data_IF_241495808112
#
_entry.id   IF_241495808112
#
_cell.length_a   1.000
_cell.length_b   1.000
_cell.length_c   1.000
_cell.angle_alpha   90.00
_cell.angle_beta   90.00
_cell.angle_gamma   90.00
#
_symmetry.space_group_name_H-M   'P 1'
#
loop_
_entity.id
_entity.type
_entity.pdbx_description
1 polymer ?
#
# COMPACT_ATOMS: atom_id res chain seq x y z
N UNK A 1 26.82 19.68 52.03
CA UNK A 1 27.74 19.43 50.64
C UNK A 1 27.14 19.54 49.54
N UNK A 2 27.52 20.66 48.80
CA UNK A 2 28.30 22.04 49.16
C UNK A 2 28.06 22.84 47.88
N UNK A 3 27.97 23.96 48.18
CA UNK A 3 27.60 24.96 46.45
C UNK A 3 28.91 25.33 46.70
N UNK A 4 29.08 25.08 45.47
CA UNK A 4 29.86 25.83 44.20
C UNK A 4 29.92 26.66 43.32
N UNK A 5 29.07 27.88 43.85
CA UNK A 5 29.23 29.08 42.23
C UNK A 5 30.75 29.23 41.76
N UNK A 6 30.70 29.04 40.57
CA UNK A 6 31.55 29.29 39.87
C UNK A 6 30.80 30.74 39.03
N UNK A 7 31.84 31.90 39.67
CA UNK A 7 31.51 33.15 39.15
C UNK A 7 32.27 33.19 37.88
N UNK A 8 31.67 33.38 36.26
CA UNK A 8 32.32 33.79 35.21
C UNK A 8 32.54 35.36 35.66
N UNK A 9 33.73 36.31 34.94
CA UNK A 9 33.94 37.96 35.05
C UNK A 9 32.98 38.16 34.62
N UNK A 10 32.00 39.65 34.87
CA UNK A 10 31.72 40.35 34.55
C UNK A 10 32.28 41.40 33.65
N UNK A 11 32.07 41.77 32.64
CA UNK A 11 32.37 43.37 32.55
C UNK A 11 33.60 43.46 30.72
N UNK A 12 33.27 43.63 29.27
CA UNK A 12 33.33 44.16 28.60
C UNK A 12 33.00 44.03 27.13
N UNK A 13 31.56 45.16 27.95
CA UNK A 13 30.68 45.77 26.59
C UNK A 13 31.66 46.78 26.09
N UNK A 14 32.35 46.62 25.01
CA UNK A 14 32.86 48.23 24.31
C UNK A 14 31.56 48.36 23.85
N UNK A 15 30.93 49.18 24.33
CA UNK A 15 30.41 50.21 23.81
C UNK A 15 30.98 50.87 22.00
N UNK A 16 30.76 50.31 20.88
CA UNK A 16 30.59 50.71 19.93
C UNK A 16 29.55 51.81 19.81
N UNK A 17 30.05 52.92 20.39
CA UNK A 17 29.64 54.49 20.30
C UNK A 17 29.19 54.85 18.33
N UNK A 18 28.80 54.60 17.77
CA UNK A 18 28.51 54.65 16.66
C UNK A 18 28.44 56.50 16.93
N UNK A 19 29.28 56.96 16.58
CA UNK A 19 29.52 58.46 16.67
C UNK A 19 28.30 59.37 15.96
N UNK A 20 27.76 60.38 17.20
CA UNK A 20 26.74 61.25 16.85
C UNK A 20 26.21 61.96 15.60
N UNK A 21 24.71 61.46 15.15
CA UNK A 21 24.40 62.82 13.94
C UNK A 21 24.90 63.24 12.92
N UNK A 22 26.01 63.26 12.25
CA UNK A 22 26.22 64.43 11.65
C UNK A 22 24.92 64.90 10.79
N UNK A 23 23.93 65.89 10.77
CA UNK A 23 23.09 66.38 10.09
C UNK A 23 22.84 66.18 8.83
N UNK A 24 24.29 66.80 8.18
CA UNK A 24 24.45 66.65 7.01
C UNK A 24 25.19 65.68 6.50
N UNK A 25 24.80 64.39 6.68
CA UNK A 25 24.98 62.97 6.22
C UNK A 25 24.13 62.43 5.36
N UNK A 26 22.00 62.81 6.12
CA UNK A 26 21.39 62.39 5.15
C UNK A 26 20.78 63.16 3.68
N UNK A 27 21.62 64.50 3.13
CA UNK A 27 20.80 64.66 2.39
C UNK A 27 21.63 64.27 0.99
N UNK A 28 22.16 62.99 1.08
CA UNK A 28 23.18 61.91 0.11
C UNK A 28 22.00 61.12 -0.15
N UNK A 29 21.85 60.51 0.52
CA UNK A 29 21.58 59.31 0.92
C UNK A 29 19.92 59.19 0.42
N UNK A 30 19.32 60.49 0.62
CA UNK A 30 17.83 60.87 0.05
C UNK A 30 18.09 61.51 -1.54
N UNK A 31 19.22 61.96 -1.63
CA UNK A 31 19.13 62.36 -3.45
C UNK A 31 19.68 60.92 -4.38
N UNK A 32 20.27 60.26 -3.67
CA UNK A 32 20.83 58.98 -4.16
C UNK A 32 19.30 57.84 -4.38
N UNK A 33 18.14 58.01 -3.24
CA UNK A 33 17.24 56.83 -3.20
C UNK A 33 16.61 57.63 -4.25
N UNK A 34 16.40 59.01 -4.17
CA UNK A 34 14.87 59.39 -5.19
C UNK A 34 15.91 59.12 -6.60
N UNK A 35 16.91 59.39 -7.07
CA UNK A 35 16.92 59.29 -8.35
C UNK A 35 17.18 57.55 -8.56
N UNK A 36 17.27 56.66 -7.76
CA UNK A 36 17.07 54.88 -8.16
C UNK A 36 15.86 54.45 -7.43
N UNK A 37 15.38 55.10 -7.05
CA UNK A 37 14.02 54.54 -6.37
C UNK A 37 13.26 53.73 -7.64
N UNK A 38 13.24 54.43 -8.43
CA UNK A 38 12.50 53.10 -9.75
C UNK A 38 13.22 52.16 -10.29
N UNK A 39 14.57 52.43 -10.23
CA UNK A 39 15.18 50.86 -10.38
C UNK A 39 15.20 50.01 -9.26
N UNK A 40 14.79 50.40 -7.74
CA UNK A 40 15.28 50.05 -6.95
C UNK A 40 13.48 49.21 -6.66
N UNK A 41 12.59 50.09 -7.37
CA UNK A 41 11.29 49.55 -7.13
C UNK A 41 11.01 48.32 -8.15
N UNK A 42 11.67 48.71 -9.10
CA UNK A 42 11.94 47.56 -10.42
C UNK A 42 12.54 45.95 -9.72
N UNK A 43 13.41 46.41 -9.48
CA UNK A 43 14.31 45.08 -8.66
C UNK A 43 13.06 44.58 -7.76
N UNK A 44 12.64 45.15 -6.69
CA UNK A 44 11.52 44.57 -6.08
C UNK A 44 10.66 43.80 -6.32
N UNK A 45 10.40 44.51 -7.11
CA UNK A 45 9.11 43.53 -7.77
C UNK A 45 9.64 42.53 -8.66
N UNK A 46 10.56 42.41 -9.54
CA UNK A 46 11.17 41.42 -10.40
C UNK A 46 11.52 40.34 -9.17
N UNK A 47 12.06 40.28 -7.58
CA UNK A 47 12.38 39.92 -6.70
C UNK A 47 11.35 39.06 -6.17
N UNK A 48 10.04 40.12 -6.01
CA UNK A 48 8.64 39.41 -5.44
C UNK A 48 7.86 38.49 -6.48
N UNK A 49 7.94 38.53 -7.86
CA UNK A 49 7.73 37.49 -9.00
C UNK A 49 8.31 36.52 -8.99
N UNK A 50 9.62 36.52 -8.75
CA UNK A 50 10.48 35.24 -8.55
C UNK A 50 10.01 34.78 -7.30
N UNK A 51 9.83 35.29 -6.48
CA UNK A 51 9.52 34.60 -4.78
C UNK A 51 8.07 33.80 -5.71
N UNK A 52 6.61 34.43 -5.80
CA UNK A 52 5.84 34.31 -6.55
C UNK A 52 5.78 32.92 -6.90
N UNK A 53 6.00 32.86 -8.08
CA UNK A 53 6.74 32.00 -9.07
C UNK A 53 7.77 30.57 -8.20
N UNK A 54 8.42 30.97 -7.93
CA UNK A 54 9.19 29.91 -6.89
C UNK A 54 8.25 29.11 -6.02
N UNK A 55 7.47 29.59 -5.41
CA UNK A 55 6.14 29.04 -4.06
C UNK A 55 5.51 28.71 -5.25
N UNK A 56 4.34 28.91 -5.95
CA UNK A 56 4.02 28.83 -6.97
C UNK A 56 4.57 27.37 -7.70
N UNK A 57 5.43 26.91 -8.03
CA UNK A 57 5.94 26.35 -8.96
C UNK A 57 6.13 24.59 -7.40
N UNK A 58 7.05 25.35 -6.74
CA UNK A 58 6.59 24.47 -5.27
C UNK A 58 5.75 23.89 -5.02
N UNK A 59 4.70 24.76 -4.67
CA UNK A 59 3.11 24.11 -4.62
C UNK A 59 2.94 23.42 -5.55
N UNK A 60 2.94 23.73 -6.71
CA UNK A 60 2.06 22.76 -8.46
C UNK A 60 3.05 21.83 -7.78
N UNK A 61 4.50 21.40 -7.76
CA UNK A 61 5.32 20.00 -7.97
C UNK A 61 4.96 19.38 -6.76
N UNK A 62 4.30 19.86 -5.44
CA UNK A 62 4.17 18.91 -4.42
C UNK A 62 2.76 18.29 -4.44
N UNK A 63 2.00 19.17 -5.33
CA UNK A 63 0.66 18.48 -5.29
C UNK A 63 0.50 17.69 -6.59
N UNK A 64 1.08 17.69 -7.53
CA UNK A 64 2.14 16.64 -8.19
C UNK A 64 2.43 15.36 -8.15
N UNK A 65 2.90 14.73 -6.65
CA UNK A 65 3.32 13.79 -6.19
C UNK A 65 2.41 13.38 -5.08
N UNK A 66 1.57 14.28 -5.19
CA UNK A 66 -0.16 13.53 -4.43
C UNK A 66 -0.42 11.98 -5.24
N UNK A 67 -1.23 10.85 -4.06
CA UNK A 67 -0.73 10.04 -4.68
C UNK A 67 -2.39 10.09 -5.55
N UNK A 68 -2.72 9.46 -6.66
CA UNK A 68 -3.84 9.79 -7.17
C UNK A 68 -5.07 8.72 -6.39
N UNK A 69 -6.76 8.87 -6.49
CA UNK A 69 -7.33 7.85 -5.86
C UNK A 69 -7.44 7.13 -6.71
N UNK A 70 -8.19 5.84 -6.09
CA UNK A 70 -8.06 4.86 -6.85
C UNK A 70 -9.03 4.43 -8.10
N UNK A 71 -8.98 3.67 -8.66
CA UNK A 71 -9.31 3.72 -10.05
C UNK A 71 -10.83 3.20 -9.87
N UNK A 72 -12.19 3.90 -10.46
CA UNK A 72 -13.34 3.40 -10.40
C UNK A 72 -13.55 1.91 -10.48
N UNK A 73 -14.21 0.91 -9.62
CA UNK A 73 -14.31 -0.20 -9.63
C UNK A 73 -16.09 -0.22 -10.02
N UNK A 74 -16.20 -0.76 -11.26
CA UNK A 74 -17.78 -1.34 -11.91
C UNK A 74 -18.12 -2.24 -10.96
N UNK A 75 -19.76 -1.70 -10.26
CA UNK A 75 -20.35 -2.63 -9.54
C UNK A 75 -21.03 -3.59 -9.94
N UNK A 76 -20.42 -3.91 -11.23
CA UNK A 76 -21.00 -5.47 -12.03
C UNK A 76 -19.68 -5.80 -11.87
N UNK A 77 -18.66 -5.96 -11.55
CA UNK A 77 -17.44 -6.58 -11.53
C UNK A 77 -17.90 -8.17 -10.88
N UNK A 78 -17.46 -9.07 -12.18
CA UNK A 78 -17.77 -10.37 -11.86
C UNK A 78 -17.00 -11.10 -10.77
N UNK A 79 -17.15 -11.21 -9.89
CA UNK A 79 -16.50 -12.13 -8.55
C UNK A 79 -15.78 -13.64 -9.13
N UNK A 80 -14.93 -13.39 -8.72
CA UNK A 80 -14.14 -15.01 -9.07
C UNK A 80 -14.64 -15.39 -7.13
N UNK A 81 -14.06 -16.90 -7.33
CA UNK A 81 -14.39 -17.69 -6.51
C UNK A 81 -13.44 -18.72 -6.40
N UNK A 82 -12.45 -18.43 -5.15
CA UNK A 82 -11.18 -20.15 -4.84
C UNK A 82 -11.86 -20.75 -4.24
N UNK A 83 -12.22 -21.98 -4.37
CA UNK A 83 -12.40 -23.27 -3.78
C UNK A 83 -11.24 -24.54 -3.49
N UNK A 84 -10.78 -24.01 -1.95
CA UNK A 84 -9.17 -24.88 -1.65
C UNK A 84 -9.36 -26.09 -1.52
N UNK A 85 -9.09 -27.13 -1.43
CA UNK A 85 -9.29 -28.80 -1.30
C UNK A 85 -8.42 -28.51 -0.10
N UNK A 86 -8.86 -30.04 1.03
CA UNK A 86 -8.01 -30.68 1.76
C UNK A 86 -6.42 -30.31 1.11
N UNK A 87 -5.69 -30.22 2.30
CA UNK A 87 -4.28 -29.92 1.63
C UNK A 87 -3.43 -30.72 3.20
N UNK A 88 -2.36 -31.12 2.92
CA UNK A 88 -1.38 -31.19 3.81
C UNK A 88 -1.16 -30.34 5.36
N UNK A 89 -1.62 -30.30 6.10
CA UNK A 89 -1.38 -29.57 7.51
C UNK A 89 -2.91 -28.61 7.62
N UNK A 90 -3.88 -29.38 7.00
CA UNK A 90 -5.27 -28.19 7.31
C UNK A 90 -5.64 -28.60 8.20
N UNK A 91 -5.83 -28.61 9.32
CA UNK A 91 -6.58 -28.87 10.78
C UNK A 91 -8.12 -27.98 10.64
N UNK A 92 -9.08 -28.29 8.92
CA UNK A 92 -9.99 -27.72 9.07
C UNK A 92 -10.92 -28.87 9.51
N UNK A 93 -12.43 -28.60 10.25
CA UNK A 93 -12.82 -29.79 10.38
C UNK A 93 -13.18 -31.00 9.40
N UNK A 94 -13.96 -29.84 8.11
CA UNK A 94 -13.98 -30.79 6.56
C UNK A 94 -13.17 -31.72 6.38
N UNK A 95 -11.97 -31.82 6.95
CA UNK A 95 -10.54 -32.31 6.08
C UNK A 95 -10.01 -33.06 7.53
N UNK A 96 -10.49 -32.84 8.63
CA UNK A 96 -9.60 -34.51 9.71
C UNK A 96 -10.64 -35.73 8.89
N UNK A 97 -9.54 -36.73 9.28
CA UNK A 97 -9.34 -38.09 8.81
C UNK A 97 -9.21 -38.00 7.23
N UNK A 98 -9.04 -37.70 6.43
CA UNK A 98 -9.14 -37.23 5.13
C UNK A 98 -7.55 -36.94 4.64
N UNK A 99 -7.19 -38.27 3.16
CA UNK A 99 -5.72 -37.60 2.76
C UNK A 99 -6.00 -36.29 2.13
N UNK A 100 -4.94 -35.71 1.76
CA UNK A 100 -5.24 -34.29 0.94
C UNK A 100 -5.55 -35.24 -0.79
N UNK A 101 -6.57 -33.93 -1.19
CA UNK A 101 -6.78 -33.87 -2.58
C UNK A 101 -6.21 -34.44 -3.43
N UNK A 102 -6.22 -35.20 -4.16
CA UNK A 102 -5.91 -35.99 -5.42
C UNK A 102 -6.35 -34.76 -6.49
N UNK A 103 -5.42 -34.49 -7.37
CA UNK A 103 -5.65 -34.00 -8.75
C UNK A 103 -6.86 -35.01 -9.52
N UNK A 104 -7.41 -36.05 -9.36
CA UNK A 104 -8.34 -36.35 -9.74
C UNK A 104 -9.88 -35.90 -9.12
N UNK A 105 -9.16 -35.94 -7.59
CA UNK A 105 -10.84 -35.13 -6.75
C UNK A 105 -11.23 -33.48 -7.13
N UNK A 106 -9.78 -32.94 -7.08
CA UNK A 106 -9.68 -31.23 -7.85
C UNK A 106 -10.47 -31.47 -9.13
N UNK A 107 -10.14 -32.48 -10.11
CA UNK A 107 -11.03 -32.52 -11.58
C UNK A 107 -12.76 -33.12 -11.37
N UNK A 108 -12.67 -34.02 -10.28
CA UNK A 108 -14.20 -34.29 -10.25
C UNK A 108 -15.24 -33.06 -9.54
N UNK A 109 -14.62 -32.45 -8.51
CA UNK A 109 -14.98 -31.34 -8.08
C UNK A 109 -15.13 -29.93 -8.94
N UNK A 110 -14.29 -29.40 -9.98
CA UNK A 110 -14.72 -28.87 -11.37
C UNK A 110 -15.27 -29.42 -11.89
N UNK A 111 -15.92 -30.85 -12.87
CA UNK A 111 -17.12 -31.35 -12.95
C UNK A 111 -18.19 -30.83 -12.55
N UNK A 112 -17.88 -30.99 -11.11
CA UNK A 112 -19.32 -30.48 -10.71
C UNK A 112 -19.95 -29.24 -10.85
N UNK A 113 -18.90 -28.36 -10.30
CA UNK A 113 -18.83 -26.87 -10.32
C UNK A 113 -19.57 -25.94 -11.71
N UNK A 114 -18.70 -27.18 -12.71
CA UNK A 114 -19.37 -26.87 -14.25
C UNK A 114 -20.52 -27.03 -14.69
N UNK A 115 -21.30 -28.02 -13.37
CA UNK A 115 -22.65 -27.94 -13.57
C UNK A 115 -23.62 -27.32 -12.95
N UNK A 116 -22.80 -26.00 -12.01
CA UNK A 116 -23.75 -25.26 -11.68
C UNK A 116 -24.13 -23.68 -12.52
N UNK A 117 -25.28 -23.92 -12.68
CA UNK A 117 -25.70 -22.40 -13.56
C UNK A 117 -25.11 -21.02 -13.51
N UNK A 118 -24.97 -20.91 -12.01
CA UNK A 118 -24.35 -19.96 -11.33
C UNK A 118 -23.10 -19.52 -11.76
N UNK A 119 -22.22 -20.40 -12.62
CA UNK A 119 -20.63 -20.55 -12.54
C UNK A 119 -20.39 -20.10 -13.88
N UNK A 120 -19.28 -19.60 -13.96
CA UNK A 120 -18.74 -19.90 -15.28
C UNK A 120 -17.00 -19.78 -15.17
N UNK A 121 -16.43 -20.06 -16.48
CA UNK A 121 -15.12 -20.15 -16.54
C UNK A 121 -14.12 -20.86 -15.19
N UNK A 122 -14.63 -22.42 -15.01
CA UNK A 122 -14.19 -22.89 -13.71
C UNK A 122 -12.93 -23.95 -14.26
N UNK A 123 -12.38 -23.61 -13.29
CA UNK A 123 -11.10 -24.62 -14.20
C UNK A 123 -10.10 -24.67 -12.49
N UNK A 124 -9.38 -26.15 -12.69
CA UNK A 124 -8.94 -26.91 -11.81
C UNK A 124 -7.67 -26.31 -11.65
N UNK A 125 -6.71 -25.93 -10.61
CA UNK A 125 -5.51 -25.78 -10.35
C UNK A 125 -4.61 -26.55 -9.45
N UNK A 126 -3.66 -28.03 -10.13
CA UNK A 126 -3.59 -28.21 -9.24
C UNK A 126 -2.08 -28.07 -8.22
N UNK A 127 -1.52 -28.40 -7.01
CA UNK A 127 -1.14 -27.71 -6.21
C UNK A 127 0.31 -27.21 -6.97
N UNK A 128 1.32 -28.31 -7.81
CA UNK A 128 2.20 -27.98 -8.08
C UNK A 128 1.71 -26.33 -9.15
N UNK A 129 0.84 -26.46 -10.03
CA UNK A 129 0.70 -24.88 -10.65
C UNK A 129 0.24 -24.34 -9.72
N UNK A 130 0.15 -24.31 -8.32
CA UNK A 130 0.22 -23.43 -7.39
C UNK A 130 0.70 -22.55 -6.86
N UNK A 131 1.90 -23.91 -6.73
CA UNK A 131 3.35 -23.55 -6.23
C UNK A 131 4.42 -23.04 -7.56
N UNK A 132 3.62 -23.74 -8.53
CA UNK A 132 4.61 -22.17 -9.87
C UNK A 132 4.35 -20.83 -9.62
N UNK A 133 3.02 -20.56 -10.03
CA UNK A 133 3.07 -19.48 -9.57
C UNK A 133 2.71 -18.48 -8.47
N UNK A 134 3.13 -19.05 -7.48
CA UNK A 134 3.59 -18.28 -6.05
C UNK A 134 4.96 -17.84 -6.30
N UNK A 135 6.16 -19.16 -6.78
CA UNK A 135 7.25 -18.96 -7.54
C UNK A 135 7.69 -17.66 -8.25
N UNK A 136 6.95 -17.75 -9.16
CA UNK A 136 6.73 -16.36 -10.33
C UNK A 136 6.56 -15.05 -9.30
N UNK A 137 5.40 -15.67 -8.80
CA UNK A 137 5.11 -14.55 -8.17
C UNK A 137 5.98 -13.69 -7.36
N UNK A 138 6.14 -14.72 -6.35
CA UNK A 138 7.85 -13.93 -5.35
C UNK A 138 9.32 -13.83 -6.18
N UNK A 139 9.20 -14.09 -6.71
CA UNK A 139 10.61 -13.84 -7.89
C UNK A 139 10.36 -13.00 -8.92
N UNK A 140 9.06 -12.13 -8.96
CA UNK A 140 9.27 -11.17 -9.47
C UNK A 140 9.51 -9.59 -8.34
N UNK A 141 9.39 -9.75 -7.27
CA UNK A 141 9.86 -8.75 -6.06
C UNK A 141 10.88 -9.22 -5.34
N UNK A 142 11.70 -10.01 -5.92
CA UNK A 142 12.95 -10.29 -5.89
C UNK A 142 13.49 -11.41 -4.37
N UNK A 143 12.02 -11.95 -4.11
CA UNK A 143 11.65 -13.15 -2.48
C UNK A 143 11.46 -14.20 -3.26
N UNK A 144 12.24 -14.80 -4.00
CA UNK A 144 11.29 -16.39 -4.55
C UNK A 144 11.67 -17.35 -3.28
N UNK A 145 12.43 -17.22 -2.39
CA UNK A 145 12.49 -17.75 -1.07
C UNK A 145 11.18 -18.04 -0.31
N UNK A 146 10.22 -17.23 -0.11
CA UNK A 146 8.46 -16.90 0.29
C UNK A 146 8.13 -18.08 -0.40
N UNK A 147 8.34 -18.53 -1.51
CA UNK A 147 7.63 -19.52 -2.22
C UNK A 147 7.87 -20.78 -1.21
N UNK A 148 8.86 -21.24 -0.91
CA UNK A 148 9.18 -22.43 0.04
C UNK A 148 8.28 -22.47 1.27
N UNK A 149 8.22 -21.35 2.16
CA UNK A 149 7.55 -20.97 2.98
C UNK A 149 6.42 -21.44 3.15
N UNK A 150 5.94 -21.44 1.76
CA UNK A 150 3.80 -21.26 1.44
C UNK A 150 3.82 -23.34 1.60
N UNK A 151 2.63 -23.43 2.53
CA UNK A 151 1.69 -24.27 1.80
C UNK A 151 0.86 -23.88 0.81
N UNK A 152 0.85 -24.89 0.10
CA UNK A 152 0.21 -25.13 -1.38
C UNK A 152 -0.84 -25.78 -1.16
N UNK A 153 -1.96 -25.40 -1.51
CA UNK A 153 -3.38 -26.33 -1.85
C UNK A 153 -3.85 -26.57 -3.38
N UNK A 154 -4.20 -28.17 -3.82
CA UNK A 154 -4.83 -27.66 -4.77
C UNK A 154 -6.41 -26.90 -4.88
N UNK A 155 -6.63 -26.26 -5.79
CA UNK A 155 -8.23 -25.55 -5.87
C UNK A 155 -8.77 -25.43 -7.22
N UNK A 156 -10.09 -24.82 -6.81
CA UNK A 156 -10.97 -24.92 -8.28
C UNK A 156 -11.08 -23.72 -8.03
N UNK A 157 -11.09 -22.61 -9.10
CA UNK A 157 -11.41 -21.48 -9.40
C UNK A 157 -12.54 -21.11 -10.34
N UNK A 158 -13.39 -20.43 -10.07
CA UNK A 158 -14.85 -19.98 -11.07
C UNK A 158 -15.42 -18.71 -10.69
N UNK A 159 -15.70 -18.27 -11.85
CA UNK A 159 -16.43 -16.59 -11.58
C UNK A 159 -17.90 -16.79 -11.34
N UNK A 160 -18.16 -15.93 -10.51
CA UNK A 160 -19.86 -16.02 -10.29
C UNK A 160 -20.25 -15.00 -11.62
N UNK A 161 -21.36 -15.27 -11.78
CA UNK A 161 -22.80 -14.74 -12.95
C UNK A 161 -22.97 -13.59 -12.33
N UNK A 162 -23.47 -13.46 -11.43
CA UNK A 162 -24.48 -12.58 -9.94
C UNK A 162 -23.51 -12.92 -8.77
N UNK A 163 -23.18 -11.51 -8.13
CA UNK A 163 -22.80 -11.60 -6.49
C UNK A 163 -23.46 -12.00 -5.83
N UNK A 164 -24.70 -11.89 -5.64
CA UNK A 164 -25.51 -12.33 -5.46
C UNK A 164 -25.83 -13.56 -4.78
N UNK A 165 -25.56 -14.47 -5.75
CA UNK A 165 -25.53 -15.50 -5.41
C UNK A 165 -24.55 -16.31 -4.95
N UNK A 166 -23.62 -15.83 -4.34
CA UNK A 166 -22.36 -16.26 -3.33
C UNK A 166 -22.70 -17.31 -2.35
N UNK A 167 -23.48 -16.65 -1.48
CA UNK A 167 -23.83 -17.13 -0.01
C UNK A 167 -24.44 -18.63 -0.36
N UNK A 168 -25.26 -18.66 -1.21
CA UNK A 168 -25.56 -20.03 -1.68
C UNK A 168 -25.10 -21.25 -2.26
N UNK A 169 -24.74 -20.33 -3.19
CA UNK A 169 -23.12 -20.82 -4.24
C UNK A 169 -22.30 -21.69 -3.12
N UNK A 170 -21.61 -20.93 -2.25
CA UNK A 170 -20.78 -21.18 -1.44
C UNK A 170 -20.99 -22.14 -0.14
N UNK A 171 -22.54 -22.03 0.22
CA UNK A 171 -23.23 -23.38 1.07
C UNK A 171 -23.10 -24.68 0.40
N UNK A 172 -23.71 -24.66 -0.90
CA UNK A 172 -23.35 -26.02 -1.67
C UNK A 172 -22.10 -26.77 -2.20
N UNK A 173 -21.23 -25.23 -2.02
CA UNK A 173 -19.55 -26.11 -2.44
C UNK A 173 -18.86 -26.74 -1.14
N UNK A 174 -19.35 -25.62 0.53
CA UNK A 174 -18.65 -26.67 1.32
C UNK A 174 -19.27 -27.75 1.77
N UNK A 175 -20.44 -28.47 1.19
CA UNK A 175 -21.25 -29.65 1.60
C UNK A 175 -20.23 -30.68 0.67
N UNK A 176 -19.43 -30.33 -0.34
CA UNK A 176 -19.06 -31.17 -0.94
C UNK A 176 -17.84 -31.80 -0.39
N UNK A 177 -17.94 -33.29 -0.03
CA UNK A 177 -16.61 -33.97 0.53
C UNK A 177 -14.88 -33.25 -0.42
N UNK A 178 -14.14 -33.43 0.55
CA UNK A 178 -12.68 -32.40 0.06
C UNK A 178 -12.61 -31.32 -0.19
N UNK A 179 -13.46 -29.95 -0.10
CA UNK A 179 -13.30 -28.76 -0.03
C UNK A 179 -13.18 -28.14 1.37
N UNK A 180 -12.08 -27.33 1.46
CA UNK A 180 -11.52 -26.73 2.87
C UNK A 180 -12.21 -25.42 3.23
N UNK A 181 -12.30 -24.95 2.60
CA UNK A 181 -12.98 -23.08 2.49
C UNK A 181 -13.28 -22.71 1.03
N UNK A 182 -14.09 -21.90 0.65
CA UNK A 182 -14.56 -21.52 -0.29
C UNK A 182 -14.48 -19.96 -0.13
N UNK A 183 -13.66 -19.24 -1.19
CA UNK A 183 -13.09 -17.60 -0.55
C UNK A 183 -14.18 -17.08 -1.69
N UNK A 184 -14.30 -15.58 -1.31
CA UNK A 184 -14.35 -15.20 -2.90
C UNK A 184 -13.23 -14.37 -2.73
N UNK A 185 -13.10 -14.16 -4.68
CA UNK A 185 -11.49 -13.03 -4.63
C UNK A 185 -12.06 -12.01 -5.44
N UNK A 186 -11.90 -10.68 -5.03
CA UNK A 186 -11.85 -9.59 -5.67
C UNK A 186 -11.56 -9.40 -6.91
N UNK A 187 -12.67 -9.05 -7.64
CA UNK A 187 -11.70 -9.33 -9.20
C UNK A 187 -10.13 -7.85 -9.11
N UNK A 188 -9.37 -8.20 -9.32
CA UNK A 188 -7.91 -7.45 -10.17
C UNK A 188 -8.37 -6.51 -10.38
N UNK A 189 -9.03 -5.63 -10.00
CA UNK A 189 -9.29 -3.94 -10.38
C UNK A 189 -7.96 -2.73 -10.94
N UNK A 190 -6.86 -3.71 -10.56
CA UNK A 190 -5.21 -3.56 -10.24
C UNK A 190 -4.32 -3.56 -11.86
N UNK A 191 -4.79 -5.03 -12.00
CA UNK A 191 -4.43 -5.17 -13.25
C UNK A 191 -4.30 -3.93 -14.55
N UNK A 192 -2.75 -4.40 -15.29
CA UNK A 192 -2.74 -3.32 -16.15
C UNK A 192 -2.71 -1.46 -15.57
N UNK A 193 -3.15 -1.61 -14.69
CA UNK A 193 -3.45 -0.07 -13.91
C UNK A 193 -2.41 0.19 -12.70
N UNK A 194 -1.88 -0.97 -12.54
CA UNK A 194 -0.50 -1.05 -11.34
C UNK A 194 0.16 -2.28 -11.36
N UNK A 195 1.81 -2.02 -11.45
CA UNK A 195 2.72 -3.21 -11.28
C UNK A 195 2.84 -3.94 -9.59
N UNK A 196 2.66 -2.64 -9.18
CA UNK A 196 3.22 -3.40 -7.44
C UNK A 196 2.43 -2.71 -6.77
N UNK A 197 2.17 -3.01 -5.71
CA UNK A 197 1.16 -2.81 -4.82
C UNK A 197 2.24 -2.79 -3.60
N UNK A 198 2.44 -1.80 -2.61
CA UNK A 198 3.58 -1.43 -0.96
C UNK A 198 1.79 -1.23 -0.18
N UNK A 199 1.70 -2.28 0.49
CA UNK A 199 1.28 -2.64 1.95
C UNK A 199 1.79 -1.96 2.81
N UNK A 200 1.48 -0.71 3.50
CA UNK A 200 1.40 -0.35 5.14
C UNK A 200 1.17 -1.12 6.00
N UNK A 201 1.80 -0.71 7.29
CA UNK A 201 1.63 -1.16 8.31
C UNK A 201 0.57 -1.19 8.60
N UNK A 202 -0.70 -2.73 9.55
CA UNK A 202 -2.09 -2.15 9.79
C UNK A 202 -1.78 -2.08 11.11
N UNK A 203 -2.80 -2.10 12.02
CA UNK A 203 -3.34 -2.35 13.43
C UNK A 203 -3.01 -4.14 13.76
N UNK A 204 -2.15 -4.31 14.78
CA UNK A 204 -2.36 -5.94 14.97
C UNK A 204 -2.00 -6.43 13.75
N UNK A 205 -0.97 -6.09 13.18
CA UNK A 205 -0.01 -6.99 12.28
C UNK A 205 0.97 -8.21 12.88
N UNK A 206 1.00 -9.51 12.64
CA UNK A 206 1.81 -10.51 13.48
C UNK A 206 3.09 -10.11 12.67
N UNK A 207 3.12 -9.83 11.22
CA UNK A 207 4.13 -9.95 10.61
C UNK A 207 5.78 -9.36 10.45
N UNK A 208 6.52 -9.58 10.52
CA UNK A 208 8.04 -9.73 10.87
C UNK A 208 8.84 -8.81 11.01
N UNK A 209 8.57 -8.05 10.03
CA UNK A 209 9.32 -6.76 9.11
C UNK A 209 9.04 -5.68 8.54
N UNK A 210 9.49 -5.08 8.60
CA UNK A 210 8.81 -3.11 8.70
C UNK A 210 8.08 -2.71 9.47
N UNK A 211 7.16 -2.77 9.97
CA UNK A 211 6.48 -3.01 11.60
C UNK A 211 6.68 -2.58 12.56
N UNK A 212 7.87 -2.13 12.69
CA UNK A 212 8.36 -1.99 13.80
C UNK A 212 8.99 -3.21 15.04
N UNK A 213 9.20 -3.95 14.32
CA UNK A 213 9.10 -5.43 15.75
C UNK A 213 10.94 -6.19 14.96
N UNK A 214 11.85 -5.05 16.23
CA UNK A 214 12.76 -5.46 17.15
C UNK A 214 12.27 -6.40 18.20
N UNK A 215 11.06 -6.42 19.41
CA UNK A 215 10.78 -7.12 20.53
C UNK A 215 9.40 -7.79 20.12
N UNK A 216 9.63 -9.54 19.58
CA UNK A 216 8.72 -9.78 19.65
C UNK A 216 7.71 -10.33 20.72
N UNK A 217 7.82 -9.44 21.67
CA UNK A 217 7.33 -9.30 23.32
C UNK A 217 5.33 -8.83 23.09
N UNK A 218 6.07 -7.75 21.73
CA UNK A 218 4.88 -6.60 22.09
C UNK A 218 3.77 -6.90 20.93
N UNK A 219 2.76 -7.39 21.10
CA UNK A 219 1.89 -8.51 20.16
C UNK A 219 1.31 -7.77 19.16
N UNK A 220 1.18 -6.32 19.31
CA UNK A 220 0.54 -4.95 18.57
C UNK A 220 1.79 -4.33 17.76
N UNK A 221 1.48 -4.20 15.99
CA UNK A 221 2.17 -3.43 15.58
C UNK A 221 1.42 -1.98 15.43
N UNK A 222 2.23 -0.89 15.54
CA UNK A 222 1.46 0.41 15.18
C UNK A 222 1.03 0.58 13.51
N UNK A 223 -0.03 0.70 13.36
CA UNK A 223 -0.26 1.58 12.15
C UNK A 223 0.92 2.47 11.80
N UNK A 224 1.31 2.35 10.40
CA UNK A 224 1.92 3.32 9.77
C UNK A 224 1.44 4.66 10.22
N UNK A 225 2.91 5.42 10.40
CA UNK A 225 2.10 7.15 10.92
C UNK A 225 2.25 7.46 9.84
N UNK A 226 1.94 9.03 9.53
CA UNK A 226 1.49 9.75 8.40
C UNK A 226 2.74 10.12 7.85
N UNK A 227 4.23 10.78 8.98
CA UNK A 227 5.30 10.69 8.49
C UNK A 227 5.99 9.34 7.71
N UNK A 228 5.73 8.53 8.49
CA UNK A 228 6.28 7.13 7.43
C UNK A 228 5.31 6.79 6.54
N UNK A 229 4.18 7.15 5.86
CA UNK A 229 3.43 7.03 4.88
C UNK A 229 4.18 8.29 3.56
N UNK A 230 4.52 9.29 4.18
CA UNK A 230 4.99 10.63 3.57
C UNK A 230 6.13 10.21 3.02
N UNK A 231 7.42 9.17 3.82
CA UNK A 231 8.51 8.99 3.38
C UNK A 231 8.25 7.91 2.45
N UNK A 232 7.45 7.43 2.86
CA UNK A 232 7.24 5.78 1.69
C UNK A 232 6.88 6.67 0.22
N UNK A 233 5.93 7.18 0.15
CA UNK A 233 5.58 8.23 -0.83
C UNK A 233 6.71 8.31 -1.58
N UNK A 234 7.53 9.51 -0.58
CA UNK A 234 8.59 10.55 -1.51
C UNK A 234 9.63 9.53 -2.43
N UNK A 235 9.64 8.54 -0.91
CA UNK A 235 10.95 7.55 -1.97
C UNK A 235 10.51 7.14 -3.21
N UNK A 236 9.05 6.43 -3.07
CA UNK A 236 8.55 6.49 -4.75
C UNK A 236 8.55 6.85 -5.79
N UNK A 237 7.76 8.19 -5.68
CA UNK A 237 8.30 9.38 -6.60
C UNK A 237 9.96 9.22 -6.89
N UNK A 238 10.58 8.93 -6.22
CA UNK A 238 12.17 9.68 -6.53
C UNK A 238 12.55 8.10 -6.75
N UNK A 239 11.89 7.52 -6.93
CA UNK A 239 12.77 5.93 -7.62
C UNK A 239 12.51 6.01 -9.16
N UNK A 240 13.19 5.86 -10.02
CA UNK A 240 13.54 6.05 -11.75
C UNK A 240 12.24 4.70 -12.00
N UNK A 241 11.45 5.66 -13.00
CA UNK A 241 10.59 4.64 -14.03
C UNK A 241 8.93 4.60 -13.28
N UNK A 242 8.93 5.49 -12.10
CA UNK A 242 7.52 5.14 -11.13
C UNK A 242 6.79 6.35 -12.08
N UNK A 243 5.61 5.81 -12.74
CA UNK A 243 4.70 6.36 -13.60
C UNK A 243 3.50 7.46 -12.49
N UNK A 244 3.11 6.61 -12.19
CA UNK A 244 2.04 6.97 -11.06
C UNK A 244 1.77 5.72 -9.99
N UNK A 245 1.72 6.93 -8.74
CA UNK A 245 0.92 6.20 -7.29
C UNK A 245 -0.58 6.56 -7.11
N UNK A 246 -1.16 5.38 -6.73
CA UNK A 246 -2.72 5.53 -6.15
C UNK A 246 -2.44 5.17 -4.78
N UNK A 247 -3.16 5.76 -4.13
CA UNK A 247 -3.47 5.52 -2.96
C UNK A 247 -5.00 4.67 -3.01
N UNK A 248 -4.97 3.45 -2.17
CA UNK A 248 -6.35 2.75 -1.27
C UNK A 248 -6.05 2.73 0.14
N UNK A 249 -7.05 3.90 0.06
CA UNK A 249 -7.44 4.37 1.76
C UNK A 249 -7.96 3.06 2.75
N UNK A 250 -8.52 3.43 3.68
CA UNK A 250 -9.37 2.78 4.73
C UNK A 250 -10.99 2.95 4.25
N UNK A 251 -10.91 3.85 3.75
CA UNK A 251 -12.55 3.73 3.81
C UNK A 251 -12.84 3.48 2.40
N UNK A 252 -12.29 3.60 1.22
CA UNK A 252 -12.31 2.87 0.00
C UNK A 252 -12.28 1.30 0.17
N UNK A 253 -11.42 0.90 1.00
CA UNK A 253 -11.56 -0.57 1.47
C UNK A 253 -12.68 -1.21 2.06
N UNK A 254 -13.18 0.08 3.15
CA UNK A 254 -14.65 -0.31 3.72
C UNK A 254 -15.75 -0.71 2.50
N UNK A 255 -15.65 0.60 1.83
CA UNK A 255 -17.13 0.38 0.64
C UNK A 255 -16.34 -1.17 0.07
N UNK A 256 -15.65 -1.28 -0.92
CA UNK A 256 -15.32 -2.50 -1.13
C UNK A 256 -15.78 -3.45 -0.31
N UNK A 257 -15.10 -3.75 0.80
CA UNK A 257 -15.70 -4.94 1.85
C UNK A 257 -17.38 -5.03 1.42
N UNK A 258 -18.27 -3.95 2.07
CA UNK A 258 -19.50 -3.54 2.05
C UNK A 258 -20.07 -4.08 0.68
N UNK A 259 -19.34 -3.57 -0.54
CA UNK A 259 -19.98 -4.49 -1.58
C UNK A 259 -19.64 -5.80 -1.95
N UNK A 260 -18.96 -6.33 -1.69
CA UNK A 260 -18.42 -7.60 -1.88
C UNK A 260 -18.57 -8.29 -0.84
N UNK A 261 -18.50 -7.89 0.32
CA UNK A 261 -18.70 -9.16 1.08
C UNK A 261 -20.35 -8.78 1.92
N UNK A 262 -20.96 -8.67 1.44
CA UNK A 262 -22.63 -8.11 2.11
C UNK A 262 -22.33 -9.30 2.78
N UNK A 263 -22.24 -8.78 4.66
CA UNK A 263 -22.24 -9.53 5.90
C UNK A 263 -23.41 -11.30 5.78
N UNK A 264 -22.74 -12.14 6.02
CA UNK A 264 -23.43 -13.23 6.81
C UNK A 264 -23.94 -12.77 7.62
N UNK A 265 -25.39 -12.80 7.70
CA UNK A 265 -26.23 -12.76 8.66
C UNK A 265 -25.94 -13.55 10.08
N UNK A 266 -25.33 -14.63 9.91
CA UNK A 266 -25.09 -15.89 10.40
C UNK A 266 -23.50 -15.71 11.22
N UNK A 267 -22.55 -15.13 10.40
CA UNK A 267 -21.43 -15.01 11.08
C UNK A 267 -21.08 -13.39 12.10
N UNK A 268 -21.96 -12.43 12.41
CA UNK A 268 -21.77 -11.60 13.12
C UNK A 268 -19.91 -10.94 13.15
N UNK A 269 -19.59 -11.16 12.18
CA UNK A 269 -17.98 -10.95 11.86
C UNK A 269 -17.91 -9.57 11.33
N UNK A 270 -18.35 -8.33 12.31
CA UNK A 270 -17.97 -6.97 11.86
C UNK A 270 -16.61 -6.72 11.06
N UNK A 271 -16.29 -6.57 10.07
CA UNK A 271 -15.01 -6.73 9.17
C UNK A 271 -14.41 -5.94 9.90
N UNK A 272 -13.28 -5.91 10.31
CA UNK A 272 -12.29 -5.60 11.20
C UNK A 272 -11.64 -4.32 10.54
N UNK A 273 -12.16 -3.65 10.40
CA UNK A 273 -11.27 -2.36 9.30
C UNK A 273 -10.13 -1.72 9.54
N UNK A 274 -10.18 -1.62 11.06
CA UNK A 274 -8.68 -1.54 11.70
C UNK A 274 -7.50 -2.35 10.81
N UNK A 275 -7.77 -3.51 10.79
CA UNK A 275 -6.66 -4.58 10.02
C UNK A 275 -6.53 -4.80 8.72
N UNK A 276 -7.70 -3.39 8.24
CA UNK A 276 -7.44 -3.11 6.50
C UNK A 276 -6.01 -2.46 6.16
N UNK A 277 -4.87 -3.12 5.40
CA UNK A 277 -3.64 -1.66 5.22
C UNK A 277 -4.15 -0.90 4.14
N UNK A 278 -3.90 0.15 4.19
CA UNK A 278 -3.73 1.33 3.28
C UNK A 278 -2.93 0.70 2.62
N UNK A 279 -2.69 1.35 0.83
CA UNK A 279 -1.70 0.63 -0.14
C UNK A 279 -1.72 1.52 -0.46
N UNK A 280 -0.51 1.24 -1.05
CA UNK A 280 0.05 2.47 -2.33
C UNK A 280 -0.20 1.18 -3.63
N UNK A 281 -0.43 1.59 -4.69
CA UNK A 281 -0.26 1.20 -6.07
C UNK A 281 0.53 1.33 -7.25
N UNK A 282 1.16 1.22 -7.56
CA UNK A 282 2.79 2.06 -8.21
C UNK A 282 2.16 1.29 -9.73
N UNK A 283 2.77 1.94 -10.44
CA UNK A 283 2.51 1.97 -11.91
C UNK A 283 3.79 2.48 -12.24
N UNK A 284 4.47 1.52 -13.01
CA UNK A 284 6.23 1.58 -13.52
C UNK A 284 5.99 1.50 -15.58
N UNK A 285 6.47 2.38 -15.33
CA UNK A 285 6.94 2.76 -17.22
C UNK A 285 7.43 1.66 -17.74
N UNK A 286 7.92 0.71 -16.85
CA UNK A 286 8.86 -0.96 -17.11
C UNK A 286 8.58 -1.45 -16.65
N UNK A 287 7.98 -2.86 -16.49
CA UNK A 287 7.84 -3.67 -15.46
C UNK A 287 8.87 -4.53 -15.22
N UNK A 288 9.99 -4.47 -16.21
CA UNK A 288 11.22 -5.30 -15.66
C UNK A 288 11.78 -4.39 -14.43
N UNK A 289 11.31 -2.92 -14.21
CA UNK A 289 11.86 -2.64 -13.31
C UNK A 289 11.13 -2.92 -11.30
N UNK A 290 10.02 -3.87 -11.84
CA UNK A 290 9.49 -4.24 -10.55
C UNK A 290 10.42 -4.50 -9.35
N UNK A 291 11.44 -5.67 -9.32
CA UNK A 291 12.24 -6.11 -8.33
C UNK A 291 13.21 -5.09 -7.90
N UNK A 292 13.50 -4.10 -8.44
CA UNK A 292 14.66 -2.93 -7.73
C UNK A 292 13.79 -2.25 -7.11
N UNK A 293 12.76 -1.66 -7.45
CA UNK A 293 11.35 -0.43 -6.92
C UNK A 293 11.08 -1.27 -5.61
N UNK A 294 10.40 -2.87 -5.59
CA UNK A 294 10.10 -3.45 -4.10
C UNK A 294 11.77 -3.68 -3.69
N UNK A 295 12.40 -4.16 -4.16
CA UNK A 295 13.91 -4.13 -3.04
C UNK A 295 14.26 -2.20 -2.38
N UNK A 296 13.61 -1.25 -2.99
CA UNK A 296 14.35 -0.07 -2.49
C UNK A 296 12.96 0.21 -1.54
N UNK A 297 11.61 -0.45 -1.65
CA UNK A 297 10.63 0.46 -0.07
C UNK A 297 10.32 -0.96 0.72
N UNK A 298 10.46 -2.48 0.42
CA UNK A 298 10.16 -3.09 1.29
C UNK A 298 10.70 -3.21 2.74
N UNK A 299 11.46 -2.29 3.03
CA UNK A 299 12.72 -1.94 3.90
C UNK A 299 11.98 -1.19 5.15
N UNK A 300 11.71 -0.13 4.52
CA UNK A 300 11.36 1.31 4.60
C UNK A 300 9.97 1.36 6.02
N UNK A 301 10.92 2.00 7.25
CA UNK A 301 9.57 2.05 8.55
C UNK A 301 8.35 2.11 7.78
N UNK A 302 6.91 1.56 8.35
CA UNK A 302 5.62 1.53 7.85
C UNK A 302 5.02 0.92 6.48
N UNK A 303 5.85 -0.02 6.22
CA UNK A 303 6.13 -0.87 5.12
C UNK A 303 5.95 -2.15 5.51
N UNK A 304 4.19 -2.33 5.38
CA UNK A 304 4.26 -4.27 6.29
C UNK A 304 4.40 -5.34 5.10
N UNK A 305 4.35 -4.86 3.42
CA UNK A 305 4.59 -5.85 2.19
C UNK A 305 4.44 -5.37 1.41
N UNK A 306 5.21 -5.88 0.19
CA UNK A 306 5.48 -5.34 -1.33
C UNK A 306 4.85 -6.67 -2.54
N UNK A 307 3.91 -6.37 -3.18
CA UNK A 307 3.25 -7.52 -3.52
C UNK A 307 3.28 -6.89 -5.02
N UNK A 308 3.95 -8.15 -6.46
CA UNK A 308 3.11 -7.95 -7.63
C UNK A 308 1.78 -7.74 -8.02
N UNK A 309 1.61 -6.95 -8.82
CA UNK A 309 -0.04 -6.90 -9.64
C UNK A 309 -0.22 -7.52 -10.87
N UNK A 310 -0.91 -8.33 -11.15
CA UNK A 310 -1.31 -9.24 -12.86
C UNK A 310 -0.51 -10.05 -13.25
N UNK A 311 0.08 -10.53 -11.98
CA UNK A 311 1.00 -12.09 -12.46
C UNK A 311 -0.09 -13.10 -11.84
N UNK A 312 -1.67 -13.01 -11.62
CA UNK A 312 -3.23 -14.24 -11.57
C UNK A 312 -3.75 -14.40 -12.73
N UNK A 313 -2.47 -15.07 -13.77
CA UNK A 313 -2.83 -15.45 -14.95
C UNK A 313 -4.29 -16.98 -14.75
#
# INVERSE_FOLDING_TARGET
MSFRDRQEPASGYEELSFGGGDPDREPRLQVWLRAHVRLLTACAVVLALLGAAGIGGRYLYERSREPLPPPDVPASARMRIVVHLCGQYVEAWSCIGRDEATDADGRAIAARMRAMPELTDVTFVSKEEDGRRALAYYTAIGEPERADELFFHASVEATLRRGGDFAAVSARLREIPGVVTVLRELPDVWAGKADLAVALCAEEERQPRGCGREDRRALAGAPASEAEKKAVLDRLWDLPGVERVYLRDREDLTWLKRQYEPQDPAEHVTPRTERTRQTFYVKLSDPAGLAAVAGAVKHLPGVGGVFPIGLSG
#
